data_IF_751570427488
#
_entry.id   IF_751570427488
#
_cell.length_a   1.000
_cell.length_b   1.000
_cell.length_c   1.000
_cell.angle_alpha   90.00
_cell.angle_beta   90.00
_cell.angle_gamma   90.00
#
_symmetry.space_group_name_H-M   'P 1'
#
loop_
_entity.id
_entity.type
_entity.pdbx_description
1 polymer ?
#
# COMPACT_ATOMS: atom_id res chain seq x y z
N UNK A 1 10.83 -5.91 -4.72
CA UNK A 1 9.55 -4.84 -5.53
C UNK A 1 8.96 -4.58 -4.06
N UNK A 2 8.44 -3.02 -3.87
CA UNK A 2 7.85 -2.43 -2.48
C UNK A 2 7.11 -1.47 -3.73
N UNK A 3 5.66 -1.87 -2.99
CA UNK A 3 4.12 -1.10 -3.72
C UNK A 3 4.26 0.36 -2.29
N UNK A 4 3.85 1.59 -3.27
CA UNK A 4 3.10 2.32 -2.55
C UNK A 4 2.28 2.56 -2.69
N UNK A 5 1.27 3.88 -1.91
CA UNK A 5 0.14 4.52 -2.74
C UNK A 5 0.50 6.02 -2.50
N UNK A 6 0.83 7.28 -3.42
CA UNK A 6 0.33 8.63 -3.29
C UNK A 6 -0.38 9.53 -4.16
N UNK A 7 -0.30 10.68 -3.43
CA UNK A 7 -1.46 11.52 -4.28
C UNK A 7 -0.81 11.85 -5.47
N UNK A 8 -1.57 12.07 -6.50
CA UNK A 8 -1.54 13.11 -7.72
C UNK A 8 -2.56 13.60 -8.37
N UNK A 9 -2.79 14.62 -9.08
CA UNK A 9 -4.29 15.29 -9.67
C UNK A 9 -4.48 14.45 -10.95
N UNK A 10 -4.04 13.06 -11.67
CA UNK A 10 -4.60 13.01 -12.42
C UNK A 10 -5.40 11.48 -12.20
N UNK A 11 -6.71 10.86 -12.67
CA UNK A 11 -7.81 9.67 -12.67
C UNK A 11 -7.08 8.49 -12.85
N UNK A 12 -6.01 8.35 -12.26
CA UNK A 12 -4.91 7.57 -12.88
C UNK A 12 -4.79 6.96 -11.88
N UNK A 13 -4.48 5.25 -11.75
CA UNK A 13 -3.27 4.30 -10.52
C UNK A 13 -2.41 5.93 -9.63
N UNK A 14 -2.65 5.86 -8.51
CA UNK A 14 -1.36 6.75 -7.48
C UNK A 14 -0.29 5.26 -6.74
N UNK A 15 -0.63 3.96 -7.37
CA UNK A 15 0.02 2.80 -6.62
C UNK A 15 1.22 3.12 -7.65
N UNK A 16 2.38 2.95 -7.19
CA UNK A 16 3.83 2.98 -7.96
C UNK A 16 4.65 1.60 -7.18
N UNK A 17 5.27 1.53 -8.18
CA UNK A 17 7.01 0.66 -7.53
C UNK A 17 8.03 0.81 -7.45
N UNK A 18 8.97 0.80 -6.27
CA UNK A 18 10.01 1.26 -6.27
C UNK A 18 10.93 -0.24 -6.01
N UNK A 19 12.14 0.56 -5.94
CA UNK A 19 12.74 -0.74 -5.02
C UNK A 19 13.11 -0.68 -3.63
N UNK A 20 12.86 -1.90 -2.93
CA UNK A 20 12.96 -1.92 -1.28
C UNK A 20 13.63 -1.16 -0.92
N UNK A 21 12.75 -0.26 0.06
CA UNK A 21 13.86 0.88 1.18
C UNK A 21 14.49 1.97 0.64
N UNK A 22 13.48 2.25 -0.76
CA UNK A 22 14.74 2.83 -1.26
C UNK A 22 13.72 4.04 -2.36
N UNK A 23 12.61 4.52 -1.20
CA UNK A 23 11.19 5.07 -2.10
C UNK A 23 12.08 7.08 -1.67
N UNK A 24 11.80 7.65 -2.83
CA UNK A 24 12.11 8.74 -2.78
C UNK A 24 11.45 9.76 -1.70
N UNK A 25 12.45 10.56 -1.05
CA UNK A 25 11.55 11.43 0.15
C UNK A 25 11.83 11.42 1.24
N UNK A 26 11.77 9.54 1.38
CA UNK A 26 11.50 8.87 2.88
C UNK A 26 12.91 8.50 3.08
N UNK A 27 12.74 8.46 4.67
CA UNK A 27 13.76 7.56 5.39
C UNK A 27 13.35 5.98 5.44
N UNK A 28 14.07 5.23 5.25
CA UNK A 28 13.47 3.88 5.75
C UNK A 28 13.84 3.88 7.32
N UNK A 29 13.06 3.14 8.17
CA UNK A 29 13.05 2.83 10.06
C UNK A 29 13.56 1.66 9.80
N UNK A 30 12.98 0.85 9.25
CA UNK A 30 12.78 -0.87 9.85
C UNK A 30 11.32 -1.19 8.74
N UNK A 31 11.57 -2.78 8.93
CA UNK A 31 10.80 -4.08 8.11
C UNK A 31 10.17 -4.30 9.17
N UNK A 32 8.73 -4.61 9.29
CA UNK A 32 7.42 -5.89 9.96
C UNK A 32 7.44 -6.76 8.78
N UNK A 33 7.30 -8.04 9.34
CA UNK A 33 6.76 -9.36 8.77
C UNK A 33 5.46 -9.04 9.02
N UNK A 34 4.32 -9.05 8.07
CA UNK A 34 3.06 -9.57 8.31
C UNK A 34 2.64 -10.76 7.80
N UNK A 35 2.98 -11.83 7.24
CA UNK A 35 3.10 -12.99 6.74
C UNK A 35 3.56 -13.49 5.17
N UNK A 36 3.19 -14.46 4.53
CA UNK A 36 3.26 -15.12 3.68
C UNK A 36 2.23 -15.50 2.97
N UNK A 37 2.06 -15.46 1.50
CA UNK A 37 1.39 -15.82 0.38
C UNK A 37 2.35 -17.11 -0.48
N UNK A 38 1.03 -17.79 -0.79
CA UNK A 38 1.46 -18.88 -1.75
C UNK A 38 1.60 -18.45 -2.95
N UNK A 39 1.07 -17.56 -3.25
CA UNK A 39 1.17 -16.66 -4.73
C UNK A 39 2.50 -16.63 -5.44
N UNK A 40 2.14 -17.27 -6.91
CA UNK A 40 4.01 -17.03 -7.39
C UNK A 40 3.77 -15.57 -7.65
N UNK A 41 5.14 -15.16 -8.40
CA UNK A 41 4.77 -13.76 -8.75
C UNK A 41 4.22 -12.83 -9.75
N UNK A 42 4.23 -14.12 -10.69
CA UNK A 42 2.85 -13.70 -12.01
C UNK A 42 1.61 -13.63 -11.34
N UNK A 43 1.42 -14.00 -10.62
CA UNK A 43 -0.25 -14.03 -9.57
C UNK A 43 0.10 -12.32 -8.63
N UNK A 44 0.82 -13.13 -7.62
CA UNK A 44 1.15 -11.14 -6.98
C UNK A 44 1.15 -10.08 -8.11
N UNK A 45 1.39 -10.06 -9.08
CA UNK A 45 1.55 -9.11 -10.07
C UNK A 45 0.46 -8.51 -10.66
N UNK A 46 -0.19 -9.65 -11.43
CA UNK A 46 -1.39 -9.35 -11.91
C UNK A 46 -2.55 -8.89 -10.72
N UNK A 47 -2.84 -9.38 -9.66
CA UNK A 47 -3.11 -9.15 -8.28
C UNK A 47 -2.74 -7.64 -8.15
N UNK A 48 -1.32 -7.12 -7.79
CA UNK A 48 -1.26 -6.01 -7.77
C UNK A 48 -1.91 -4.64 -8.77
N UNK A 49 -1.81 -5.13 -9.79
CA UNK A 49 -2.52 -4.38 -11.17
C UNK A 49 -4.24 -4.45 -10.80
N UNK A 50 -4.80 -5.32 -10.40
CA UNK A 50 -6.23 -5.28 -10.44
C UNK A 50 -6.22 -4.29 -8.85
N UNK A 51 -5.77 -4.59 -8.09
CA UNK A 51 -5.77 -3.13 -6.66
C UNK A 51 -5.44 -2.20 -7.23
N UNK A 52 -4.75 -1.87 -7.77
CA UNK A 52 -3.90 -0.56 -8.14
C UNK A 52 -5.35 -0.06 -9.14
N UNK A 53 -5.89 -0.23 -9.93
CA UNK A 53 -6.90 0.17 -10.52
C UNK A 53 -8.35 1.19 -9.36
N UNK A 54 -8.23 0.83 -8.01
CA UNK A 54 -8.83 1.37 -7.32
C UNK A 54 -8.19 2.40 -6.57
N UNK A 55 -7.12 3.08 -6.56
CA UNK A 55 -6.30 3.53 -5.72
C UNK A 55 -5.90 4.55 -7.08
N UNK A 56 -6.89 5.21 -7.46
CA UNK A 56 -6.64 6.89 -8.07
C UNK A 56 -5.84 7.39 -7.01
N UNK A 57 -4.58 8.50 -7.57
CA UNK A 57 -3.91 9.41 -6.67
C UNK A 57 -4.69 10.73 -6.67
N UNK A 58 -5.91 10.87 -7.43
CA UNK A 58 -6.70 12.16 -7.50
C UNK A 58 -8.07 11.84 -5.92
N UNK A 59 -7.85 10.66 -5.48
CA UNK A 59 -8.37 10.61 -4.95
C UNK A 59 -7.67 10.05 -3.01
N UNK A 60 -6.41 9.96 -3.14
CA UNK A 60 -5.72 9.95 -1.91
C UNK A 60 -6.56 11.03 -0.98
N UNK A 61 -6.45 10.74 0.16
CA UNK A 61 -6.49 11.50 1.74
C UNK A 61 -6.02 10.90 2.74
N UNK A 62 -5.22 12.00 3.23
CA UNK A 62 -4.53 12.03 4.37
C UNK A 62 -5.09 11.15 5.54
N UNK A 63 -6.14 11.38 6.15
CA UNK A 63 -6.80 10.79 7.49
C UNK A 63 -7.91 9.45 6.64
N UNK A 64 -8.31 9.67 5.54
CA UNK A 64 -9.83 8.37 5.07
C UNK A 64 -9.01 7.56 3.86
N UNK A 65 -8.16 7.97 2.96
CA UNK A 65 -7.53 7.18 2.18
C UNK A 65 -6.11 7.25 1.61
N UNK A 66 -5.19 6.85 2.32
CA UNK A 66 -3.97 7.49 2.68
C UNK A 66 -2.56 5.86 2.00
N UNK A 67 -1.57 5.95 2.05
CA UNK A 67 -0.78 5.05 1.70
C UNK A 67 -1.09 3.74 2.84
N UNK A 68 -1.42 3.75 3.91
CA UNK A 68 -1.63 2.89 5.10
C UNK A 68 -3.03 1.80 4.69
N UNK A 69 -4.00 2.51 4.10
CA UNK A 69 -5.06 2.46 3.77
C UNK A 69 -4.42 0.98 2.65
N UNK A 70 -4.27 1.40 1.88
CA UNK A 70 -3.59 0.53 0.76
C UNK A 70 -3.11 -0.33 1.10
N UNK A 71 -1.72 -0.39 2.04
CA UNK A 71 -1.43 -1.06 2.60
C UNK A 71 -1.71 -1.80 3.69
N UNK A 72 -2.82 -1.85 3.92
CA UNK A 72 -4.23 -2.32 5.30
C UNK A 72 -5.08 -3.36 4.31
N UNK A 73 -5.06 -3.02 3.03
CA UNK A 73 -5.98 -3.64 2.40
C UNK A 73 -5.26 -5.13 1.24
N UNK A 74 -3.86 -4.71 1.08
CA UNK A 74 -3.53 -5.61 0.49
C UNK A 74 -2.42 -6.87 1.56
N UNK A 75 -2.05 -6.37 2.61
CA UNK A 75 -1.98 -7.16 3.57
C UNK A 75 -2.90 -8.27 4.32
N UNK A 76 -4.05 -7.96 3.92
CA UNK A 76 -5.63 -8.51 4.51
C UNK A 76 -5.95 -9.18 3.63
N UNK A 77 -5.90 -9.20 2.48
CA UNK A 77 -5.70 -9.97 0.73
C UNK A 77 -4.90 -11.26 0.48
N UNK A 78 -3.75 -11.07 0.90
CA UNK A 78 -2.85 -11.81 1.32
C UNK A 78 -2.74 -12.62 2.34
N UNK A 79 -2.65 -12.35 3.16
CA UNK A 79 -2.20 -12.86 4.34
C UNK A 79 -3.48 -13.03 5.47
N UNK A 80 -4.53 -12.51 5.21
CA UNK A 80 -5.64 -12.48 5.97
C UNK A 80 -6.08 -11.52 7.26
N UNK A 81 -4.95 -11.37 7.55
CA UNK A 81 -4.54 -10.52 8.69
C UNK A 81 -4.25 -8.58 8.00
N UNK A 82 -4.63 -7.61 9.29
CA UNK A 82 -4.21 -6.53 8.48
C UNK A 82 -3.19 -5.96 9.26
N UNK A 83 -2.44 -4.67 9.10
CA UNK A 83 -1.46 -4.20 9.59
C UNK A 83 -1.47 -3.70 10.81
N UNK A 84 -0.30 -3.78 11.56
CA UNK A 84 -0.14 -3.20 12.90
C UNK A 84 -0.73 -1.78 13.34
N UNK A 85 -1.71 -1.89 14.42
CA UNK A 85 -3.07 -1.05 14.75
C UNK A 85 -1.92 0.38 14.58
N UNK A 86 -0.72 0.53 15.18
CA UNK A 86 0.22 1.60 15.90
C UNK A 86 0.54 1.94 14.65
N UNK A 87 0.72 1.57 12.84
CA UNK A 87 0.67 2.42 12.07
C UNK A 87 0.24 3.21 11.53
N UNK A 88 -1.79 3.61 11.52
CA UNK A 88 -2.51 4.22 10.96
C UNK A 88 -3.04 4.54 11.80
N UNK A 89 -2.38 4.85 13.13
CA UNK A 89 -3.31 5.09 14.51
C UNK A 89 -3.76 6.96 14.17
N UNK A 90 -3.06 7.41 13.62
CA UNK A 90 -3.20 9.26 13.07
C UNK A 90 -4.87 9.39 12.46
N UNK A 91 -4.59 8.52 11.52
CA UNK A 91 -5.83 8.06 10.49
C UNK A 91 -6.98 8.13 11.43
N UNK A 92 -7.28 7.41 12.30
CA UNK A 92 -8.23 6.24 13.22
C UNK A 92 -9.09 8.27 14.36
N UNK A 93 -8.15 8.90 14.46
CA UNK A 93 -8.13 10.11 15.61
C UNK A 93 -9.49 11.26 14.99
N UNK A 94 -10.50 10.79 13.66
CA UNK A 94 -11.09 11.56 13.20
C UNK A 94 -12.70 11.12 14.22
#
# INVERSE_FOLDING_TARGET
>A
MEYGFGAHEYPTSGVFEVEPRSCPGFIFRRSVLLGSTNMSHSEFRSFMEHLSAKYHGDTYHLIAKNCNHFTDEVCKRLTGKPIPGWINRMARLG
#
